data_IF_767920070385
#
_entry.id   IF_767920070385
#
_cell.length_a   1.000
_cell.length_b   1.000
_cell.length_c   1.000
_cell.angle_alpha   90.00
_cell.angle_beta   90.00
_cell.angle_gamma   90.00
#
_symmetry.space_group_name_H-M   'P 1'
#
loop_
_entity.id
_entity.type
_entity.pdbx_description
1 polymer ?
#
# COMPACT_ATOMS: atom_id res chain seq x y z
N UNK A 1 -40.15 10.65 -15.50
CA UNK A 1 -39.77 9.70 -14.51
C UNK A 1 -38.27 9.27 -14.73
N UNK A 2 -37.51 9.56 -13.69
CA UNK A 2 -35.92 9.70 -13.45
C UNK A 2 -35.25 8.42 -13.87
N UNK A 3 -34.18 9.08 -14.38
CA UNK A 3 -32.67 8.26 -14.60
C UNK A 3 -32.53 8.87 -13.35
N UNK A 4 -32.06 7.77 -12.81
CA UNK A 4 -30.71 7.44 -11.41
C UNK A 4 -29.67 6.20 -11.69
N UNK A 5 -28.37 6.73 -11.92
CA UNK A 5 -27.24 6.34 -11.30
C UNK A 5 -27.05 4.74 -10.79
N UNK A 6 -26.66 4.07 -11.06
CA UNK A 6 -25.67 3.62 -10.11
C UNK A 6 -24.56 1.99 -10.48
N UNK A 7 -23.04 2.37 -9.74
CA UNK A 7 -22.38 2.11 -10.06
C UNK A 7 -21.76 1.32 -11.02
N UNK A 8 -20.53 1.87 -11.42
CA UNK A 8 -19.11 1.18 -11.93
C UNK A 8 -18.56 0.36 -10.97
N UNK A 9 -18.62 -1.01 -10.53
CA UNK A 9 -18.09 -1.88 -9.92
C UNK A 9 -16.79 -1.85 -10.36
N UNK A 10 -15.79 -0.97 -9.94
CA UNK A 10 -14.35 -1.13 -9.79
C UNK A 10 -14.24 -2.30 -9.13
N UNK A 11 -12.89 -2.97 -9.32
CA UNK A 11 -12.09 -4.23 -8.58
C UNK A 11 -12.54 -5.24 -9.16
N UNK A 12 -12.76 -5.81 -10.51
CA UNK A 12 -12.08 -7.42 -10.97
C UNK A 12 -11.23 -7.08 -11.98
N UNK A 13 -10.01 -7.05 -11.91
CA UNK A 13 -9.14 -7.39 -13.00
C UNK A 13 -8.52 -8.77 -12.73
N UNK A 14 -9.11 -9.31 -13.33
CA UNK A 14 -8.96 -11.05 -13.73
C UNK A 14 -7.77 -11.93 -14.75
N UNK A 15 -6.77 -12.29 -13.90
CA UNK A 15 -5.93 -13.04 -14.77
C UNK A 15 -5.17 -14.57 -13.75
N UNK A 16 -5.91 -15.14 -14.27
CA UNK A 16 -5.61 -16.88 -13.84
C UNK A 16 -3.88 -17.17 -14.06
N UNK A 17 -3.40 -17.90 -12.83
CA UNK A 17 -2.55 -19.13 -13.58
C UNK A 17 -2.96 -19.76 -11.62
N UNK A 18 -3.01 -21.24 -11.80
CA UNK A 18 -2.97 -22.01 -10.93
C UNK A 18 -2.37 -22.06 -9.38
N UNK A 19 -2.90 -22.75 -8.67
CA UNK A 19 -2.40 -23.38 -7.23
C UNK A 19 -2.93 -22.40 -6.30
N UNK A 20 -4.42 -22.98 -5.42
CA UNK A 20 -5.24 -22.42 -4.41
C UNK A 20 -4.50 -21.47 -3.74
N UNK A 21 -5.01 -19.91 -3.48
CA UNK A 21 -5.13 -19.10 -2.80
C UNK A 21 -5.89 -18.07 -2.87
N UNK A 22 -6.83 -17.76 -3.39
CA UNK A 22 -7.51 -16.24 -3.68
C UNK A 22 -6.98 -15.49 -2.34
N UNK A 23 -5.56 -14.26 -2.79
CA UNK A 23 -5.03 -13.69 -2.32
C UNK A 23 -6.06 -12.33 -2.80
N UNK A 24 -7.06 -11.88 -2.00
CA UNK A 24 -7.82 -10.33 -1.87
C UNK A 24 -6.69 -9.73 -1.87
N UNK A 25 -6.69 -8.62 -2.82
CA UNK A 25 -5.70 -7.34 -3.14
C UNK A 25 -6.49 -6.09 -3.31
N UNK A 26 -6.57 -5.63 -1.52
CA UNK A 26 -7.42 -3.86 -1.77
C UNK A 26 -6.11 -3.42 -2.32
N UNK A 27 -7.17 -2.31 -2.79
CA UNK A 27 -6.48 -0.98 -3.54
C UNK A 27 -6.76 0.70 -2.72
N UNK A 28 -5.91 0.93 -2.41
CA UNK A 28 -6.60 2.45 -1.66
C UNK A 28 -5.55 3.27 -2.26
N UNK A 29 -6.39 4.33 -2.54
CA UNK A 29 -5.34 5.86 -2.92
C UNK A 29 -5.77 6.56 -2.03
N UNK A 30 -4.79 7.35 -1.33
CA UNK A 30 -4.26 8.08 0.32
C UNK A 30 -3.89 9.49 -0.49
N UNK A 31 -4.10 10.59 0.08
CA UNK A 31 -3.78 11.71 0.03
C UNK A 31 -2.62 11.92 1.72
N UNK A 32 -1.44 12.53 1.00
CA UNK A 32 -0.75 12.51 1.87
C UNK A 32 -0.24 14.18 2.06
N UNK A 33 -0.13 14.98 3.11
CA UNK A 33 0.79 16.27 3.16
C UNK A 33 1.89 15.79 3.18
N UNK A 34 3.05 17.00 2.71
CA UNK A 34 4.63 16.88 3.32
C UNK A 34 4.92 16.38 4.96
N UNK A 35 6.07 15.37 5.01
CA UNK A 35 6.14 15.44 5.97
C UNK A 35 5.36 13.79 6.85
N UNK A 36 3.95 13.79 6.71
CA UNK A 36 3.41 13.08 6.68
C UNK A 36 3.65 11.51 6.30
N UNK A 37 3.27 10.47 7.52
CA UNK A 37 3.35 8.78 7.20
C UNK A 37 2.38 8.41 7.07
N UNK A 38 2.11 7.30 5.85
CA UNK A 38 1.33 6.98 5.55
C UNK A 38 0.37 6.04 7.04
N UNK A 39 1.07 5.89 7.82
CA UNK A 39 0.79 5.07 9.04
C UNK A 39 -0.14 5.73 9.83
N UNK A 40 -0.77 7.66 9.45
CA UNK A 40 -1.39 8.51 9.91
C UNK A 40 -2.65 8.83 9.17
N UNK A 41 -2.76 7.72 8.12
CA UNK A 41 -4.04 8.04 7.19
C UNK A 41 -5.07 7.13 7.65
N UNK A 42 -6.29 7.76 8.19
CA UNK A 42 -6.99 6.77 8.77
C UNK A 42 -7.61 5.42 7.85
N UNK A 43 -7.86 6.42 6.10
CA UNK A 43 -8.76 5.48 5.21
C UNK A 43 -7.69 4.51 4.40
N UNK A 44 -7.20 3.33 5.10
CA UNK A 44 -6.47 2.52 4.51
C UNK A 44 -6.59 1.38 5.29
N UNK A 45 -6.74 -0.07 4.55
CA UNK A 45 -6.56 -1.48 4.50
C UNK A 45 -5.53 -1.80 5.06
N UNK A 46 -4.67 -1.02 5.91
CA UNK A 46 -3.06 -1.21 5.88
C UNK A 46 -3.12 -1.86 7.46
N UNK A 47 -2.72 -3.22 7.88
CA UNK A 47 -2.48 -3.91 9.12
C UNK A 47 -1.41 -3.17 9.62
N UNK A 48 -1.73 -2.60 10.46
CA UNK A 48 -0.13 -2.23 11.80
C UNK A 48 0.10 -2.50 12.58
N UNK A 49 1.69 -2.80 12.86
CA UNK A 49 1.99 -3.72 14.07
C UNK A 49 3.02 -2.71 14.65
N UNK A 50 4.08 -2.89 14.84
CA UNK A 50 5.26 -2.27 15.85
C UNK A 50 5.21 -0.77 15.24
N UNK A 51 5.00 -0.04 14.14
CA UNK A 51 4.91 0.96 13.56
C UNK A 51 6.60 1.83 13.63
N UNK A 52 7.59 0.85 13.62
CA UNK A 52 8.73 0.85 13.99
C UNK A 52 9.52 -0.13 12.46
N UNK A 53 8.51 -0.45 11.26
CA UNK A 53 9.61 -0.87 10.52
C UNK A 53 10.60 -2.65 10.92
N UNK A 54 10.02 -2.81 12.42
CA UNK A 54 10.66 -4.48 12.37
C UNK A 54 9.53 -5.63 11.99
N UNK A 55 8.76 -5.67 12.23
CA UNK A 55 7.78 -6.70 12.51
C UNK A 55 7.11 -7.01 11.10
N UNK A 56 7.33 -5.96 9.54
CA UNK A 56 6.51 -6.94 8.49
C UNK A 56 5.54 -6.48 7.88
N UNK A 57 4.63 -6.11 9.55
CA UNK A 57 3.05 -6.34 9.13
C UNK A 57 2.00 -5.33 8.21
N UNK A 58 2.69 -3.95 8.14
CA UNK A 58 2.40 -3.18 7.47
C UNK A 58 2.76 -3.19 5.93
N UNK A 59 3.34 -4.38 5.68
CA UNK A 59 3.76 -4.38 4.31
C UNK A 59 2.73 -4.04 3.05
N UNK A 60 3.14 -3.41 2.22
CA UNK A 60 1.96 -2.58 1.00
C UNK A 60 3.24 -2.72 -0.44
N UNK A 61 2.22 -2.84 -1.50
CA UNK A 61 2.40 -2.37 -2.65
C UNK A 61 2.45 -0.63 -3.01
N UNK A 62 3.56 -0.31 -3.54
CA UNK A 62 3.05 1.09 -3.91
C UNK A 62 2.82 0.79 -5.58
N UNK A 63 1.86 1.15 -5.92
CA UNK A 63 1.82 1.07 -7.12
C UNK A 63 2.01 2.30 -8.07
N UNK A 64 1.60 3.71 -7.49
CA UNK A 64 2.53 4.67 -8.09
C UNK A 64 2.25 6.01 -6.59
N UNK A 65 3.86 6.78 -6.20
CA UNK A 65 3.72 7.79 -5.67
C UNK A 65 4.07 8.87 -5.99
N UNK A 66 4.30 8.40 -7.61
CA UNK A 66 4.93 10.26 -8.20
C UNK A 66 6.44 10.31 -7.60
N UNK A 67 7.20 10.20 -6.97
CA UNK A 67 8.05 10.56 -6.23
C UNK A 67 7.99 11.24 -5.02
N UNK A 68 6.90 11.60 -4.28
CA UNK A 68 5.98 11.44 -2.79
C UNK A 68 7.06 10.84 -2.15
N UNK A 69 6.83 9.69 -1.83
CA UNK A 69 7.69 8.80 -0.96
C UNK A 69 9.21 9.12 -0.66
N UNK A 70 9.46 8.78 0.54
CA UNK A 70 11.06 8.78 1.15
C UNK A 70 11.58 7.16 0.61
N UNK A 71 12.50 7.40 0.41
CA UNK A 71 13.45 5.90 -0.46
C UNK A 71 13.29 5.24 1.15
N UNK A 72 13.41 3.99 1.02
CA UNK A 72 13.61 2.90 1.74
C UNK A 72 15.35 3.05 2.48
N UNK A 73 15.19 3.06 3.64
CA UNK A 73 15.85 3.00 4.69
C UNK A 73 16.44 1.75 4.68
N UNK A 74 17.49 1.69 5.14
CA UNK A 74 18.33 0.02 5.09
C UNK A 74 17.84 -0.89 6.22
N UNK A 75 17.07 -0.88 7.26
CA UNK A 75 16.60 -1.50 8.10
C UNK A 75 15.07 -1.98 7.39
N UNK A 76 14.44 -1.51 6.55
CA UNK A 76 13.03 -1.27 5.83
C UNK A 76 13.99 -2.53 5.00
N UNK A 77 14.94 -1.96 3.95
CA UNK A 77 15.21 -3.54 3.13
C UNK A 77 15.28 -4.61 4.17
N UNK A 78 16.22 -4.77 4.97
CA UNK A 78 16.38 -5.78 5.88
C UNK A 78 15.32 -6.67 6.23
N UNK A 79 14.54 -6.05 6.83
CA UNK A 79 12.82 -6.62 7.34
C UNK A 79 12.11 -6.81 5.84
N UNK A 80 12.05 -6.37 4.65
CA UNK A 80 10.93 -6.89 3.84
C UNK A 80 12.01 -7.82 3.21
N UNK A 81 13.35 -8.16 3.00
CA UNK A 81 13.78 -9.28 2.37
C UNK A 81 13.87 -10.53 3.50
N UNK A 82 13.77 -10.23 4.75
CA UNK A 82 13.31 -11.01 5.53
C UNK A 82 12.34 -11.83 5.72
N UNK A 83 11.17 -11.19 5.12
CA UNK A 83 9.56 -11.28 4.62
C UNK A 83 9.60 -12.05 3.04
N UNK A 84 10.81 -12.12 2.52
CA UNK A 84 10.53 -12.28 1.14
C UNK A 84 9.90 -11.62 0.13
N UNK A 85 10.04 -10.50 0.66
CA UNK A 85 9.12 -8.90 0.59
C UNK A 85 10.38 -8.26 -0.66
N UNK A 86 11.32 -8.66 -1.10
CA UNK A 86 12.35 -7.84 -1.48
C UNK A 86 12.36 -7.13 -2.78
N UNK A 87 11.28 -7.10 -3.50
CA UNK A 87 10.75 -6.50 -4.73
C UNK A 87 10.81 -5.17 -4.50
N UNK A 88 11.22 -4.17 -5.58
CA UNK A 88 11.46 -2.65 -5.03
C UNK A 88 10.20 -1.71 -5.03
N UNK A 89 9.31 -2.31 -5.18
CA UNK A 89 7.34 -2.21 -5.13
C UNK A 89 6.80 -2.09 -3.71
N UNK A 90 7.37 -3.32 -2.90
CA UNK A 90 7.48 -3.86 -1.75
C UNK A 90 7.86 -2.58 -1.04
N UNK A 91 7.02 -2.22 0.21
CA UNK A 91 7.16 -1.01 1.14
C UNK A 91 6.64 -1.42 2.47
N UNK A 92 7.55 -1.15 3.56
CA UNK A 92 6.64 -1.17 4.90
C UNK A 92 5.99 0.03 5.16
N UNK A 93 4.52 0.26 5.29
CA UNK A 93 3.93 1.78 5.30
C UNK A 93 4.11 2.65 6.61
N UNK A 94 4.26 1.79 7.59
CA UNK A 94 5.24 2.75 8.61
C UNK A 94 6.28 3.39 8.36
N UNK A 95 7.10 3.25 7.29
CA UNK A 95 8.48 4.07 7.45
C UNK A 95 8.14 4.97 5.71
N UNK A 96 6.93 4.80 5.42
CA UNK A 96 6.88 5.70 4.31
C UNK A 96 6.48 6.88 4.14
N UNK A 97 7.42 8.12 5.12
CA UNK A 97 7.12 9.33 4.97
C UNK A 97 7.27 10.19 3.82
N UNK A 98 6.27 10.63 3.21
CA UNK A 98 5.59 11.96 2.24
C UNK A 98 7.02 12.84 2.52
N UNK A 99 7.58 13.24 1.36
CA UNK A 99 8.74 14.75 0.98
C UNK A 99 7.72 15.59 0.49
N UNK A 100 6.40 15.35 -0.29
CA UNK A 100 5.92 16.77 -0.83
C UNK A 100 4.65 16.10 -0.75
N UNK A 101 3.53 17.16 -0.63
CA UNK A 101 1.85 17.14 -0.65
C UNK A 101 1.28 16.43 -2.02
N UNK A 102 0.80 14.90 -1.59
CA UNK A 102 0.19 14.61 -3.15
C UNK A 102 -0.17 12.96 -2.98
N UNK A 103 -1.10 12.70 -3.76
CA UNK A 103 -1.60 11.07 -3.85
C UNK A 103 -0.90 9.71 -3.76
N UNK A 104 -0.75 9.36 -3.53
CA UNK A 104 -0.46 7.82 -3.42
C UNK A 104 -0.84 6.93 -3.89
N UNK A 105 -1.21 6.10 -4.44
CA UNK A 105 -1.94 4.52 -4.57
C UNK A 105 -1.16 3.21 -4.46
N UNK A 106 -1.67 2.22 -3.47
CA UNK A 106 -1.13 1.19 -2.72
C UNK A 106 -2.29 0.04 -2.94
N UNK A 107 -1.44 -1.15 -2.82
CA UNK A 107 -2.70 -1.90 -2.55
C UNK A 107 -1.41 -2.83 -1.07
N UNK A 108 -2.99 -3.79 -0.74
CA UNK A 108 -3.07 -4.34 0.80
C UNK A 108 -2.91 -5.96 0.19
N UNK A 109 -2.54 -7.10 0.62
CA UNK A 109 -3.06 -7.99 0.87
C UNK A 109 -4.30 -8.54 2.22
N UNK A 110 -5.20 -8.73 1.82
CA UNK A 110 -6.48 -8.97 2.61
C UNK A 110 -7.09 -10.70 2.82
#
# INVERSE_FOLDING_TARGET
MHIKKKLIDKCLFFFMIKAQMEVYMSYSDIFLSEEQYIHEVDDTDVQFGCKRGVCGQCVVLINDDSNILSNKCEYEKMTLDIIGKSQKNYRLACMCKALSTGKVSLSTAI
#
